data_IF_183482507560
#
_entry.id   IF_183482507560
#
_cell.length_a   1.000
_cell.length_b   1.000
_cell.length_c   1.000
_cell.angle_alpha   90.00
_cell.angle_beta   90.00
_cell.angle_gamma   90.00
#
_symmetry.space_group_name_H-M   'P 1'
#
loop_
_entity.id
_entity.type
_entity.pdbx_description
1 polymer ?
#
# COMPACT_ATOMS: atom_id res chain seq x y z
N UNK A 1 2.22 13.47 23.40
CA UNK A 1 1.16 12.34 23.31
C UNK A 1 1.36 11.20 21.69
N UNK A 2 1.66 10.02 22.25
CA UNK A 2 1.65 8.77 21.10
C UNK A 2 0.37 8.95 20.24
N UNK A 3 0.87 9.08 18.89
CA UNK A 3 -0.90 9.01 18.39
C UNK A 3 -0.83 7.66 17.94
N UNK A 4 -2.49 7.28 18.48
CA UNK A 4 -3.07 5.88 18.88
C UNK A 4 -3.73 6.05 17.27
N UNK A 5 -3.52 5.28 16.33
CA UNK A 5 -4.18 4.72 15.23
C UNK A 5 -5.14 3.80 15.72
N UNK A 6 -6.22 3.75 15.06
CA UNK A 6 -7.50 2.62 15.26
C UNK A 6 -6.62 1.19 14.44
N UNK A 7 -7.17 0.17 15.11
CA UNK A 7 -6.62 -0.94 13.58
C UNK A 7 -8.07 -1.62 13.04
N UNK A 8 -8.26 -0.63 12.37
CA UNK A 8 -8.92 -0.66 10.83
C UNK A 8 -8.79 0.25 9.79
N UNK A 9 -9.01 -0.13 9.05
CA UNK A 9 -9.27 0.42 7.56
C UNK A 9 -8.69 2.36 7.55
N UNK A 10 -9.47 2.79 8.51
CA UNK A 10 -9.52 4.27 8.76
C UNK A 10 -7.85 4.62 9.58
N UNK A 11 -7.74 4.29 10.38
CA UNK A 11 -6.65 3.94 11.18
C UNK A 11 -5.55 3.70 10.24
N UNK A 12 -5.07 2.33 9.43
CA UNK A 12 -3.94 2.03 9.02
C UNK A 12 -4.27 3.35 8.01
N UNK A 13 -4.94 3.80 6.56
CA UNK A 13 -4.30 5.08 6.53
C UNK A 13 -3.86 6.03 6.62
N UNK A 14 -4.47 6.83 7.94
CA UNK A 14 -3.85 7.37 8.74
C UNK A 14 -2.66 7.26 9.00
N UNK A 15 -2.13 6.27 9.74
CA UNK A 15 -0.86 6.13 9.90
C UNK A 15 -0.21 5.69 8.72
N UNK A 16 -0.46 5.71 7.79
CA UNK A 16 0.58 5.58 6.43
C UNK A 16 0.87 6.92 5.90
N UNK A 17 -0.47 7.85 5.99
CA UNK A 17 -0.10 8.93 5.76
C UNK A 17 0.99 10.12 6.84
N UNK A 18 0.69 9.89 8.09
CA UNK A 18 1.64 10.17 8.81
C UNK A 18 3.40 9.51 8.31
N UNK A 19 3.27 8.19 8.47
CA UNK A 19 4.63 8.32 7.80
C UNK A 19 5.25 8.54 6.55
N UNK A 20 4.69 8.72 5.70
CA UNK A 20 4.58 9.02 4.07
C UNK A 20 4.96 10.67 4.15
N UNK A 21 4.29 10.96 4.95
CA UNK A 21 4.68 12.56 5.61
C UNK A 21 5.83 13.19 6.11
N UNK A 22 6.79 11.82 6.63
CA UNK A 22 7.51 11.71 7.26
C UNK A 22 8.97 11.89 6.25
N UNK A 23 8.82 11.05 5.18
CA UNK A 23 9.43 10.47 3.91
C UNK A 23 9.43 11.14 3.04
N UNK A 24 8.42 12.56 2.83
CA UNK A 24 8.47 12.64 1.65
C UNK A 24 7.65 12.44 0.49
N UNK A 25 6.66 11.35 0.67
CA UNK A 25 6.20 10.33 0.16
C UNK A 25 4.71 11.19 -0.10
N UNK A 26 4.37 11.43 -1.21
CA UNK A 26 2.78 12.40 -1.82
C UNK A 26 1.80 11.22 -1.49
N UNK A 27 0.47 11.97 -1.60
CA UNK A 27 -0.69 11.11 -1.61
C UNK A 27 -1.70 11.33 -0.63
N UNK A 28 -3.21 11.43 -0.76
CA UNK A 28 -4.31 11.93 -0.36
C UNK A 28 -4.96 10.53 0.57
N UNK A 29 -5.96 10.83 1.79
CA UNK A 29 -6.67 9.84 2.11
C UNK A 29 -7.66 8.82 1.79
N UNK A 30 -8.31 10.07 0.03
CA UNK A 30 -9.12 9.25 -0.46
C UNK A 30 -8.47 8.66 -1.82
N UNK A 31 -7.26 9.32 -2.32
CA UNK A 31 -6.41 8.54 -3.42
C UNK A 31 -6.56 7.18 -2.91
N UNK A 32 -5.80 6.94 -1.24
CA UNK A 32 -5.18 5.52 -1.00
C UNK A 32 -6.54 4.88 -0.88
N UNK A 33 -7.85 5.04 0.06
CA UNK A 33 -8.78 4.64 0.12
C UNK A 33 -9.82 4.00 -1.03
N UNK A 34 -9.52 4.77 -2.15
CA UNK A 34 -10.15 4.25 -3.51
C UNK A 34 -9.58 3.38 -4.51
N UNK A 35 -8.06 3.41 -4.19
CA UNK A 35 -7.06 2.52 -4.53
C UNK A 35 -7.81 1.52 -3.98
N UNK A 36 -7.55 1.37 -2.44
CA UNK A 36 -7.43 -0.05 -1.62
C UNK A 36 -9.28 -0.42 -1.76
N UNK A 37 -10.34 -0.18 -2.00
CA UNK A 37 -11.59 -0.26 -2.65
C UNK A 37 -11.67 -0.87 -3.77
N UNK A 38 -11.00 -0.84 -4.90
CA UNK A 38 -10.53 -1.45 -6.27
C UNK A 38 -9.91 -2.29 -5.82
N UNK A 39 -8.87 -2.38 -5.47
CA UNK A 39 -7.56 -3.93 -5.76
C UNK A 39 -8.08 -5.14 -4.71
N UNK A 40 -8.56 -4.79 -3.56
CA UNK A 40 -8.68 -5.48 -2.15
C UNK A 40 -9.92 -5.47 -1.56
N UNK A 41 -11.26 -4.92 -2.13
CA UNK A 41 -12.44 -4.12 -0.91
C UNK A 41 -11.94 -4.18 0.21
N UNK A 42 -10.72 -3.74 0.36
CA UNK A 42 -10.18 -3.32 1.82
C UNK A 42 -9.55 -4.47 2.63
N UNK A 43 -9.49 -5.80 2.08
CA UNK A 43 -9.14 -7.21 2.97
C UNK A 43 -7.51 -6.92 2.99
N UNK A 44 -6.89 -6.93 4.13
CA UNK A 44 -5.51 -6.81 4.28
C UNK A 44 -4.84 -8.37 3.61
N UNK A 45 -5.81 -8.88 3.57
CA UNK A 45 -4.85 -10.46 3.27
C UNK A 45 -5.55 -11.02 2.21
N UNK A 46 -5.95 -10.26 0.91
CA UNK A 46 -6.23 -10.57 -0.29
C UNK A 46 -5.02 -10.56 -0.70
N UNK A 47 -5.37 -11.81 -1.99
CA UNK A 47 -4.17 -12.07 -2.90
C UNK A 47 -5.41 -13.33 -4.25
N UNK A 48 -4.15 -12.17 -4.99
CA UNK A 48 -4.28 -12.22 -6.67
C UNK A 48 -3.98 -13.63 -6.80
N UNK A 49 -4.59 -14.55 -7.21
CA UNK A 49 -3.68 -16.54 -8.08
C UNK A 49 -3.67 -16.75 -9.40
N UNK A 50 -4.77 -15.32 -10.18
CA UNK A 50 -4.54 -15.89 -11.52
C UNK A 50 -4.04 -15.10 -12.61
N UNK A 51 -3.34 -13.73 -12.27
CA UNK A 51 -2.21 -13.38 -13.15
C UNK A 51 -1.03 -13.75 -13.53
N UNK A 52 -0.19 -12.95 -14.15
CA UNK A 52 0.85 -13.37 -14.83
C UNK A 52 1.80 -13.60 -13.66
N UNK A 53 1.87 -12.90 -12.96
CA UNK A 53 3.23 -12.51 -11.28
C UNK A 53 2.49 -14.13 -10.40
N UNK A 54 1.18 -14.64 -10.28
CA UNK A 54 0.68 -15.55 -9.62
C UNK A 54 1.13 -16.61 -9.97
N UNK A 55 1.09 -16.93 -11.88
CA UNK A 55 1.81 -17.62 -12.49
C UNK A 55 3.28 -17.91 -12.27
N UNK A 56 3.84 -16.71 -12.52
CA UNK A 56 5.51 -16.97 -11.64
C UNK A 56 5.60 -17.07 -10.93
N UNK A 57 4.77 -17.41 -9.29
CA UNK A 57 5.11 -17.63 -8.23
C UNK A 57 5.24 -16.05 -7.15
N UNK A 58 5.26 -14.99 -7.95
CA UNK A 58 5.11 -14.17 -7.16
C UNK A 58 3.41 -13.22 -7.04
N UNK A 59 2.83 -13.52 -6.50
CA UNK A 59 1.26 -13.41 -6.96
C UNK A 59 1.41 -11.67 -6.10
N UNK A 60 0.53 -10.93 -6.41
CA UNK A 60 -0.21 -9.52 -5.81
C UNK A 60 -0.60 -9.88 -4.53
N UNK A 61 -0.40 -9.28 -3.16
CA UNK A 61 -1.44 -9.29 -1.78
C UNK A 61 -0.78 -8.25 -1.46
N UNK A 62 -2.11 -8.07 -0.40
CA UNK A 62 -2.59 -6.71 0.75
C UNK A 62 -3.44 -5.88 -0.13
N UNK A 63 -3.85 -4.93 0.59
CA UNK A 63 -4.61 -3.84 0.60
C UNK A 63 -4.51 -3.30 -0.84
N UNK A 64 -3.35 -3.31 -1.22
CA UNK A 64 -3.01 -2.02 -2.67
C UNK A 64 -2.57 -3.25 -3.58
N UNK A 65 -2.52 -5.09 -3.38
CA UNK A 65 -2.27 -5.79 -4.34
C UNK A 65 -0.91 -5.56 -5.01
N UNK A 66 0.36 -5.40 -4.20
CA UNK A 66 1.22 -5.29 -4.59
C UNK A 66 2.37 -6.58 -4.44
N UNK A 67 3.08 -6.60 -5.52
CA UNK A 67 4.35 -7.97 -5.38
C UNK A 67 5.48 -7.82 -4.49
N UNK A 68 6.09 -9.18 -4.17
CA UNK A 68 7.01 -8.74 -3.32
C UNK A 68 8.24 -8.26 -3.93
N UNK A 69 8.43 -8.49 -5.33
CA UNK A 69 9.54 -7.05 -5.57
C UNK A 69 9.34 -6.22 -5.50
N UNK A 70 8.36 -5.69 -5.73
CA UNK A 70 7.83 -3.91 -5.61
C UNK A 70 8.17 -3.77 -4.52
N UNK A 71 7.42 -4.44 -3.11
CA UNK A 71 7.24 -4.12 -1.67
C UNK A 71 8.90 -3.91 -0.74
N UNK A 72 9.68 -4.64 -1.69
CA UNK A 72 11.13 -4.99 -1.04
C UNK A 72 11.65 -3.59 -1.76
N UNK A 73 11.56 -3.20 -2.70
CA UNK A 73 11.95 -2.23 -3.60
C UNK A 73 11.81 -0.83 -3.27
N UNK A 74 10.33 -0.37 -2.63
CA UNK A 74 9.95 0.56 -2.42
C UNK A 74 9.47 0.63 -0.79
N UNK A 75 9.83 -0.22 0.06
CA UNK A 75 9.59 -0.33 1.80
C UNK A 75 9.71 0.76 2.38
N UNK A 76 9.26 1.28 2.99
CA UNK A 76 9.64 2.59 3.72
C UNK A 76 9.89 2.40 5.39
N UNK A 77 11.27 2.77 5.59
CA UNK A 77 11.69 2.56 7.13
C UNK A 77 11.05 2.72 8.25
N UNK A 78 10.69 1.90 8.92
CA UNK A 78 9.79 1.96 10.13
C UNK A 78 8.52 1.73 9.94
N UNK A 79 8.23 0.89 9.43
CA UNK A 79 7.16 -0.14 9.09
C UNK A 79 7.97 -1.72 9.07
N UNK A 80 6.74 -2.71 9.03
CA UNK A 80 7.20 -4.09 9.15
C UNK A 80 7.54 -4.43 7.84
N UNK A 81 8.28 -5.33 8.15
CA UNK A 81 8.77 -6.18 6.58
C UNK A 81 7.97 -7.32 5.52
N UNK A 82 6.55 -7.76 6.53
CA UNK A 82 5.49 -8.27 5.87
C UNK A 82 4.38 -7.64 5.30
N UNK A 83 4.36 -8.32 4.21
CA UNK A 83 4.08 -7.46 3.43
C UNK A 83 1.83 -7.57 3.46
N UNK A 84 2.16 -8.07 3.77
CA UNK A 84 0.36 -8.47 4.61
C UNK A 84 -0.04 -7.46 5.52
N UNK A 85 1.14 -6.84 6.25
CA UNK A 85 0.86 -5.79 7.29
C UNK A 85 0.26 -4.53 6.69
N UNK A 86 -0.69 -3.86 7.11
CA UNK A 86 -1.69 -2.85 6.26
C UNK A 86 -0.75 -1.74 5.95
N UNK A 87 -0.25 -1.03 7.47
CA UNK A 87 0.64 -0.09 6.94
C UNK A 87 1.69 -0.24 6.08
N UNK A 88 2.57 -0.98 5.90
CA UNK A 88 3.87 -1.50 5.23
C UNK A 88 3.10 -1.80 3.84
N UNK A 89 1.52 -2.66 3.76
CA UNK A 89 1.46 -2.63 2.26
C UNK A 89 1.24 -0.94 1.70
N UNK A 90 0.59 -0.08 2.25
CA UNK A 90 -0.12 0.99 2.34
C UNK A 90 1.36 2.06 1.74
N UNK A 91 1.97 2.45 2.55
CA UNK A 91 3.56 2.84 2.40
C UNK A 91 4.18 2.79 1.56
N UNK A 92 4.28 1.20 1.20
CA UNK A 92 5.21 0.40 -0.12
C UNK A 92 4.61 1.02 -1.82
N UNK A 93 3.38 0.69 -1.50
CA UNK A 93 2.59 0.67 -2.74
C UNK A 93 2.66 2.46 -2.78
N UNK A 94 2.37 3.60 -1.76
CA UNK A 94 2.56 5.04 -2.16
C UNK A 94 3.88 5.09 -2.83
N UNK A 95 4.62 4.98 -1.91
CA UNK A 95 5.94 5.38 -2.20
C UNK A 95 6.30 4.50 -3.90
N UNK A 96 6.16 3.63 -4.63
CA UNK A 96 5.99 3.07 -5.81
C UNK A 96 5.20 4.30 -7.08
N UNK A 97 3.82 4.30 -6.25
CA UNK A 97 2.87 5.57 -7.17
C UNK A 97 3.95 6.44 -7.41
N UNK A 98 4.31 7.38 -6.14
CA UNK A 98 5.32 8.72 -6.23
C UNK A 98 6.42 8.59 -7.40
N UNK A 99 7.16 7.55 -7.17
CA UNK A 99 8.05 7.17 -8.06
C UNK A 99 7.54 7.05 -9.49
N UNK A 100 6.91 6.72 -9.74
CA UNK A 100 6.27 6.28 -11.26
C UNK A 100 4.90 7.08 -11.60
N UNK A 101 4.10 7.77 -10.70
CA UNK A 101 3.02 8.74 -11.49
C UNK A 101 2.98 10.39 -10.60
N UNK A 102 3.86 10.38 -9.55
CA UNK A 102 4.17 11.64 -8.80
C UNK A 102 3.47 11.20 -7.65
N UNK A 103 2.30 10.38 -7.69
CA UNK A 103 1.42 10.92 -6.48
C UNK A 103 0.27 9.31 -6.48
N UNK A 104 -0.06 8.70 -5.16
CA UNK A 104 -0.80 7.46 -5.50
C UNK A 104 -2.40 8.34 -5.68
N UNK A 105 -2.73 9.20 -5.99
CA UNK A 105 -3.44 10.10 -6.74
C UNK A 105 -4.00 10.43 -7.99
N UNK A 106 -2.48 9.88 -8.49
CA UNK A 106 -2.51 9.93 -10.21
C UNK A 106 -2.85 8.70 -10.63
N UNK A 107 -3.25 7.38 -9.66
CA UNK A 107 -3.15 6.33 -10.14
C UNK A 107 -4.84 5.85 -10.42
N UNK A 108 -4.90 5.24 -11.43
CA UNK A 108 -6.50 5.85 -12.53
C UNK A 108 -6.92 4.13 -12.63
N UNK A 109 -5.82 3.42 -12.53
CA UNK A 109 -5.58 1.99 -12.84
C UNK A 109 -5.13 0.90 -11.96
N UNK A 110 -5.34 -0.69 -12.09
CA UNK A 110 -4.44 -1.92 -11.27
C UNK A 110 -2.79 -1.42 -11.41
N UNK A 111 -2.56 -2.31 -10.57
CA UNK A 111 -1.20 -1.96 -10.44
C UNK A 111 -0.78 -2.94 -11.25
#
# INVERSE_FOLDING_TARGET
PVTQYADNLDGWIRQSLDIMARHGIPGSYEGIHRNIMRESSGNPLAINNWDINAVNGTPSKGLLQVIEPTFLAYHVPGTSMDLYDPVANITAACNYAADRYGSIDNVNGAY
#
